data_IF_096057651727
#
_entry.id   IF_096057651727
#
_cell.length_a   1.000
_cell.length_b   1.000
_cell.length_c   1.000
_cell.angle_alpha   90.00
_cell.angle_beta   90.00
_cell.angle_gamma   90.00
#
_symmetry.space_group_name_H-M   'P 1'
#
loop_
_entity.id
_entity.type
_entity.pdbx_description
1 polymer ?
#
# COMPACT_ATOMS: atom_id res chain seq x y z
N UNK A 1 70.79 1.79 8.16
CA UNK A 1 70.48 2.71 7.60
C UNK A 1 70.00 2.45 5.87
N UNK A 2 68.57 2.02 6.13
CA UNK A 2 67.62 1.97 5.51
C UNK A 2 65.87 2.38 5.76
N UNK A 3 65.25 3.80 5.13
CA UNK A 3 64.31 3.78 5.63
C UNK A 3 62.91 3.32 4.55
N UNK A 4 62.04 2.92 4.40
CA UNK A 4 61.35 2.27 3.67
C UNK A 4 59.96 3.88 3.43
N UNK A 5 60.15 3.69 2.29
CA UNK A 5 58.78 4.90 1.91
C UNK A 5 57.78 4.82 1.80
N UNK A 6 56.79 5.81 2.57
CA UNK A 6 55.49 5.32 2.59
C UNK A 6 54.44 5.87 1.47
N UNK A 7 53.77 4.91 0.87
CA UNK A 7 52.76 5.06 -0.09
C UNK A 7 51.59 5.77 0.06
N UNK A 8 51.43 6.57 0.41
CA UNK A 8 50.33 7.70 0.65
C UNK A 8 49.23 7.12 -0.27
N UNK A 9 48.26 6.47 -0.11
CA UNK A 9 47.00 5.88 -0.81
C UNK A 9 45.97 7.13 -0.71
N UNK A 10 45.74 8.31 -1.67
CA UNK A 10 44.61 8.69 -1.72
C UNK A 10 43.56 8.05 -2.25
N UNK A 11 42.65 8.74 -1.18
CA UNK A 11 40.89 8.49 -1.24
C UNK A 11 40.38 9.10 -2.89
N UNK A 12 39.79 8.60 -3.14
CA UNK A 12 39.08 9.74 -4.70
C UNK A 12 38.06 9.82 -4.67
N UNK A 13 37.21 10.80 -4.54
CA UNK A 13 35.70 11.16 -4.33
C UNK A 13 34.95 11.06 -5.29
N UNK A 14 34.66 9.57 -5.58
CA UNK A 14 33.80 9.54 -6.72
C UNK A 14 32.40 9.01 -6.23
N UNK A 15 32.46 8.65 -4.70
CA UNK A 15 30.96 8.28 -4.28
C UNK A 15 30.14 9.02 -3.83
N UNK A 16 30.43 10.28 -3.57
CA UNK A 16 29.26 11.19 -3.18
C UNK A 16 28.52 11.33 -4.04
N UNK A 17 28.53 11.11 -5.41
CA UNK A 17 27.80 11.53 -6.84
C UNK A 17 26.92 10.15 -6.75
N UNK A 18 27.12 9.03 -6.27
CA UNK A 18 26.21 7.63 -6.46
C UNK A 18 25.27 8.20 -4.99
N UNK A 19 25.78 8.77 -4.33
CA UNK A 19 24.60 8.57 -2.86
C UNK A 19 23.41 9.79 -2.74
N UNK A 20 24.06 10.41 -3.71
CA UNK A 20 22.95 12.21 -4.21
C UNK A 20 22.11 11.49 -5.39
N UNK A 21 21.94 10.98 -6.19
CA UNK A 21 21.44 10.38 -7.32
C UNK A 21 20.80 8.80 -6.72
N UNK A 22 21.00 8.68 -5.27
CA UNK A 22 20.44 7.89 -4.43
C UNK A 22 18.78 8.34 -3.84
N UNK A 23 19.63 9.21 -3.20
CA UNK A 23 18.61 10.52 -2.64
C UNK A 23 16.92 10.84 -3.29
N UNK A 24 17.37 11.41 -4.45
CA UNK A 24 16.70 12.45 -5.61
C UNK A 24 15.79 11.30 -6.20
N UNK A 25 16.25 9.74 -6.22
CA UNK A 25 15.29 8.82 -7.06
C UNK A 25 13.99 8.19 -6.11
N UNK A 26 14.59 8.38 -4.78
CA UNK A 26 13.44 8.54 -3.81
C UNK A 26 12.45 9.25 -3.74
N UNK A 27 12.50 10.63 -3.57
CA UNK A 27 11.00 11.62 -3.97
C UNK A 27 10.02 11.52 -4.85
N UNK A 28 10.40 10.72 -5.96
CA UNK A 28 9.60 10.50 -7.40
C UNK A 28 8.34 9.96 -7.05
N UNK A 29 8.46 9.33 -6.20
CA UNK A 29 6.88 8.26 -5.35
C UNK A 29 5.71 8.56 -5.05
N UNK A 30 6.32 10.36 -4.51
CA UNK A 30 5.54 10.24 -3.01
C UNK A 30 4.58 11.13 -4.23
N UNK A 31 4.39 12.04 -5.50
CA UNK A 31 3.76 13.20 -5.87
C UNK A 31 2.68 13.22 -6.23
N UNK A 32 1.22 12.88 -5.75
CA UNK A 32 0.30 13.20 -6.66
C UNK A 32 -0.86 13.51 -5.55
N UNK A 33 -1.31 14.73 -4.75
CA UNK A 33 -2.15 15.37 -4.47
C UNK A 33 -2.28 17.03 -4.13
N UNK A 34 -2.32 17.76 -5.00
CA UNK A 34 -3.17 18.72 -4.96
C UNK A 34 -3.17 19.62 -5.82
N UNK A 35 -4.49 21.04 -5.39
CA UNK A 35 -5.25 21.58 -6.30
C UNK A 35 -6.38 21.31 -6.94
N UNK A 36 -7.84 21.80 -6.26
CA UNK A 36 -8.23 22.85 -6.70
C UNK A 36 -9.48 23.15 -6.11
N UNK A 37 -9.09 24.79 -5.41
CA UNK A 37 -10.43 25.71 -5.41
C UNK A 37 -10.38 26.92 -6.34
N UNK A 38 -11.20 27.58 -6.61
CA UNK A 38 -12.82 28.11 -6.38
C UNK A 38 -13.50 28.70 -7.69
N UNK A 39 -15.12 28.28 -8.07
CA UNK A 39 -16.10 28.92 -8.44
C UNK A 39 -17.17 28.73 -8.38
N UNK A 40 -18.26 29.65 -8.25
CA UNK A 40 -19.99 29.33 -8.38
C UNK A 40 -20.47 30.42 -8.67
N UNK A 41 -21.32 30.22 -9.23
CA UNK A 41 -22.39 30.90 -9.87
C UNK A 41 -22.80 30.70 -11.37
N UNK A 42 -23.76 30.35 -11.77
CA UNK A 42 -25.62 30.47 -11.63
C UNK A 42 -25.86 29.44 -12.52
N UNK A 43 -27.58 28.85 -12.06
CA UNK A 43 -28.50 28.68 -12.64
C UNK A 43 -29.86 29.60 -12.24
N UNK A 44 -30.34 29.88 -12.69
CA UNK A 44 -31.56 31.05 -12.92
C UNK A 44 -32.76 29.79 -13.22
N UNK A 45 -33.54 29.99 -12.16
CA UNK A 45 -34.88 29.57 -11.83
C UNK A 45 -35.76 30.06 -12.98
N UNK A 46 -36.35 29.24 -13.75
CA UNK A 46 -37.85 28.82 -14.55
C UNK A 46 -38.85 28.65 -13.95
N UNK A 47 -39.98 29.39 -13.40
CA UNK A 47 -41.55 29.02 -13.27
C UNK A 47 -41.96 28.17 -14.31
N UNK A 48 -42.57 26.49 -13.81
CA UNK A 48 -43.99 26.14 -14.59
C UNK A 48 -44.94 27.80 -14.39
N UNK A 49 -45.25 28.05 -15.58
CA UNK A 49 -47.22 28.25 -15.89
C UNK A 49 -48.04 26.86 -15.88
N UNK A 50 -48.90 27.19 -14.84
CA UNK A 50 -49.66 26.40 -15.22
C UNK A 50 -50.82 26.55 -16.30
N UNK A 51 -51.07 25.92 -17.29
CA UNK A 51 -52.16 25.62 -17.80
C UNK A 51 -53.38 24.52 -17.85
N UNK A 52 -54.30 25.34 -17.47
CA UNK A 52 -55.71 23.98 -16.75
C UNK A 52 -56.59 23.94 -17.59
N UNK A 53 -56.09 22.59 -19.32
CA UNK A 53 -57.20 22.51 -19.81
C UNK A 53 -58.19 21.13 -19.09
N UNK A 54 -59.02 21.27 -19.09
CA UNK A 54 -59.89 20.01 -19.31
C UNK A 54 -59.46 18.88 -20.44
N UNK A 55 -59.66 18.12 -20.62
CA UNK A 55 -59.68 17.27 -21.49
C UNK A 55 -60.24 15.48 -20.53
N UNK A 56 -61.75 15.19 -20.58
CA UNK A 56 -62.25 13.91 -20.85
C UNK A 56 -61.97 13.24 -21.40
N UNK A 57 -61.82 11.88 -21.21
CA UNK A 57 -61.83 10.52 -22.09
C UNK A 57 -61.15 10.37 -23.67
N UNK A 58 -60.19 9.45 -23.02
CA UNK A 58 -59.30 9.08 -23.62
C UNK A 58 -57.64 8.58 -23.60
N UNK A 59 -57.93 7.51 -22.13
CA UNK A 59 -57.03 6.45 -21.84
C UNK A 59 -57.21 5.49 -22.48
N UNK A 60 -56.25 5.07 -23.67
CA UNK A 60 -55.24 3.98 -23.53
C UNK A 60 -54.06 4.33 -24.39
N UNK A 61 -54.23 4.91 -25.70
CA UNK A 61 -53.36 5.54 -26.76
C UNK A 61 -51.83 6.28 -26.46
N UNK A 62 -52.10 7.20 -25.08
CA UNK A 62 -51.16 8.17 -25.25
C UNK A 62 -50.15 7.81 -24.13
N UNK A 63 -50.28 6.95 -22.99
CA UNK A 63 -49.61 6.17 -22.59
C UNK A 63 -48.54 4.91 -22.91
N UNK A 64 -48.99 4.07 -24.12
CA UNK A 64 -47.84 3.10 -24.81
C UNK A 64 -47.51 4.43 -25.78
N UNK A 65 -47.43 5.34 -26.15
CA UNK A 65 -46.45 6.66 -26.87
C UNK A 65 -45.64 6.77 -25.34
N UNK A 66 -45.73 7.35 -24.50
CA UNK A 66 -45.14 7.72 -23.24
C UNK A 66 -43.89 7.15 -22.99
N UNK A 67 -44.83 5.64 -22.57
CA UNK A 67 -43.79 4.24 -22.32
C UNK A 67 -42.77 3.85 -23.77
N UNK A 68 -43.41 3.69 -24.61
CA UNK A 68 -42.20 3.35 -25.50
C UNK A 68 -41.35 4.55 -25.94
N UNK A 69 -41.37 5.83 -25.77
CA UNK A 69 -40.52 6.70 -25.51
C UNK A 69 -39.50 6.70 -24.47
N UNK A 70 -39.80 6.41 -23.31
CA UNK A 70 -39.33 6.47 -22.12
C UNK A 70 -38.22 5.22 -22.19
N UNK A 71 -38.90 4.06 -23.24
CA UNK A 71 -38.05 2.63 -23.62
C UNK A 71 -36.64 3.21 -24.03
N UNK A 72 -37.17 3.25 -25.44
CA UNK A 72 -36.16 4.29 -26.73
C UNK A 72 -35.32 5.02 -26.08
N UNK A 73 -35.49 6.02 -24.55
CA UNK A 73 -34.80 6.78 -24.37
C UNK A 73 -33.88 6.20 -23.52
N UNK A 74 -34.46 5.18 -22.37
CA UNK A 74 -33.37 4.05 -21.96
C UNK A 74 -32.43 3.58 -22.31
N UNK A 75 -32.56 2.92 -23.63
CA UNK A 75 -32.51 2.03 -24.54
C UNK A 75 -30.99 2.99 -24.79
N UNK A 76 -31.36 3.95 -25.59
CA UNK A 76 -30.15 5.12 -25.78
C UNK A 76 -29.01 5.45 -24.54
N UNK A 77 -29.86 5.82 -24.09
CA UNK A 77 -28.50 6.00 -22.66
C UNK A 77 -28.23 5.71 -22.08
N UNK A 78 -28.66 3.85 -21.63
CA UNK A 78 -27.50 2.92 -21.82
C UNK A 78 -26.71 2.42 -22.72
N UNK A 79 -26.71 2.87 -23.83
CA UNK A 79 -25.80 2.41 -24.72
C UNK A 79 -24.38 3.03 -24.50
N UNK A 80 -24.34 4.29 -24.13
CA UNK A 80 -23.56 5.37 -23.59
C UNK A 80 -22.30 4.57 -22.87
N UNK A 81 -22.39 4.69 -21.68
CA UNK A 81 -21.88 3.56 -20.85
C UNK A 81 -21.24 2.72 -21.21
N UNK A 82 -22.09 1.54 -21.88
CA UNK A 82 -22.00 0.50 -22.22
C UNK A 82 -20.78 0.49 -23.53
N UNK A 83 -21.05 1.26 -24.10
CA UNK A 83 -20.10 1.33 -25.19
C UNK A 83 -18.78 2.25 -24.72
N UNK A 84 -18.58 3.00 -24.10
CA UNK A 84 -17.55 3.16 -23.05
C UNK A 84 -16.67 2.35 -22.61
N UNK A 85 -17.28 1.63 -21.83
CA UNK A 85 -17.03 0.23 -20.63
C UNK A 85 -16.18 -0.33 -22.48
N UNK A 86 -17.42 -0.84 -23.50
CA UNK A 86 -16.57 -1.94 -24.43
C UNK A 86 -15.26 -0.96 -25.10
N UNK A 87 -14.96 0.09 -25.50
CA UNK A 87 -14.36 0.69 -25.75
C UNK A 87 -12.90 0.81 -24.73
N UNK A 88 -13.12 0.64 -23.82
CA UNK A 88 -12.08 0.51 -22.51
C UNK A 88 -10.98 -0.68 -22.88
N UNK A 89 -9.93 -0.35 -23.11
CA UNK A 89 -8.91 -1.20 -22.83
C UNK A 89 -9.09 -1.87 -21.41
N UNK A 90 -8.82 -3.50 -21.55
CA UNK A 90 -8.69 -3.89 -20.35
C UNK A 90 -7.42 -3.52 -19.60
N UNK A 91 -8.24 -3.23 -18.06
CA UNK A 91 -6.82 -2.29 -17.59
C UNK A 91 -6.17 -3.42 -16.82
N UNK A 92 -5.39 -4.10 -17.68
CA UNK A 92 -4.08 -4.68 -17.05
C UNK A 92 -3.36 -3.78 -15.87
N UNK A 93 -3.70 -4.47 -14.62
CA UNK A 93 -2.78 -3.70 -13.29
C UNK A 93 -1.64 -4.07 -13.76
N UNK A 94 -0.41 -3.32 -14.50
CA UNK A 94 0.76 -3.58 -14.45
C UNK A 94 1.18 -3.81 -13.46
N UNK A 95 0.53 -3.40 -11.76
CA UNK A 95 0.75 -3.41 -10.77
C UNK A 95 1.40 -4.35 -9.75
N UNK A 96 0.50 -5.89 -10.42
CA UNK A 96 0.41 -7.00 -9.72
C UNK A 96 1.86 -7.19 -10.40
N UNK A 97 2.37 -7.81 -11.29
CA UNK A 97 3.68 -7.96 -11.72
C UNK A 97 4.45 -7.43 -11.43
N UNK A 98 4.55 -5.80 -11.50
CA UNK A 98 5.75 -5.19 -10.61
C UNK A 98 5.44 -5.32 -9.69
N UNK A 99 4.87 -5.76 -8.74
CA UNK A 99 4.78 -5.85 -7.05
C UNK A 99 5.34 -7.37 -7.01
N UNK A 100 5.52 -8.73 -7.66
CA UNK A 100 5.85 -10.04 -8.14
C UNK A 100 7.26 -9.78 -8.27
N UNK A 101 7.46 -8.64 -8.87
CA UNK A 101 8.94 -8.52 -9.30
C UNK A 101 9.47 -8.11 -7.95
N UNK A 102 8.97 -6.84 -7.30
CA UNK A 102 9.62 -6.16 -6.16
C UNK A 102 10.13 -6.98 -4.79
N UNK A 103 8.97 -7.83 -4.75
CA UNK A 103 8.97 -9.17 -3.36
C UNK A 103 9.92 -9.93 -4.06
N UNK A 104 10.08 -10.70 -5.10
CA UNK A 104 11.20 -11.25 -5.45
C UNK A 104 12.41 -10.65 -5.34
N UNK A 105 12.77 -10.02 -6.06
CA UNK A 105 14.46 -8.74 -5.50
C UNK A 105 14.72 -8.67 -4.12
N UNK A 106 14.19 -8.72 -2.97
CA UNK A 106 14.29 -8.84 -1.48
C UNK A 106 14.09 -10.18 -0.78
N UNK A 107 13.90 -11.24 -1.61
CA UNK A 107 13.86 -13.11 -1.00
C UNK A 107 14.69 -13.61 -0.58
N UNK A 108 15.87 -12.64 -1.23
CA UNK A 108 17.26 -13.73 -1.15
C UNK A 108 17.99 -13.11 0.56
N UNK A 109 17.28 -12.13 1.02
CA UNK A 109 17.50 -11.98 2.66
C UNK A 109 16.62 -12.17 3.56
N UNK A 110 15.75 -13.03 3.19
CA UNK A 110 15.01 -13.82 4.37
C UNK A 110 15.94 -14.63 5.25
N UNK A 111 17.33 -14.84 4.51
CA UNK A 111 18.24 -15.34 5.37
C UNK A 111 18.76 -14.81 6.87
N UNK A 112 18.28 -13.30 6.47
CA UNK A 112 18.79 -12.69 7.56
C UNK A 112 17.66 -12.29 9.17
N UNK A 113 16.60 -12.67 8.28
CA UNK A 113 15.26 -12.53 9.56
C UNK A 113 15.76 -12.91 10.92
N UNK A 114 15.38 -12.27 12.51
CA UNK A 114 15.35 -12.91 13.17
C UNK A 114 14.34 -13.94 13.82
N UNK A 115 14.78 -14.79 14.47
CA UNK A 115 13.90 -16.07 15.08
C UNK A 115 12.53 -15.96 15.13
N UNK A 116 11.99 -16.59 14.71
CA UNK A 116 10.71 -16.71 15.00
C UNK A 116 10.21 -17.00 16.40
N UNK A 117 9.07 -16.04 17.17
CA UNK A 117 8.74 -16.61 18.33
C UNK A 117 7.53 -16.88 18.23
N UNK A 118 7.49 -17.99 18.15
CA UNK A 118 6.11 -19.41 18.62
C UNK A 118 4.86 -18.69 19.53
N UNK A 119 5.60 -18.26 20.69
CA UNK A 119 4.45 -17.90 21.67
C UNK A 119 3.58 -17.17 21.47
N UNK A 120 3.76 -15.62 20.75
CA UNK A 120 3.48 -14.88 20.18
C UNK A 120 1.99 -15.24 18.86
N UNK A 121 0.95 -14.98 19.70
CA UNK A 121 -0.12 -15.58 19.05
C UNK A 121 -0.19 -14.57 17.75
N UNK A 122 -1.00 -14.99 17.05
CA UNK A 122 -1.27 -14.03 15.31
C UNK A 122 -2.42 -13.15 15.77
N UNK A 123 -3.28 -13.01 16.80
CA UNK A 123 -4.17 -11.84 17.09
C UNK A 123 -3.17 -10.99 18.09
N UNK A 124 -2.54 -11.31 19.23
CA UNK A 124 -1.26 -10.15 19.77
C UNK A 124 -0.11 -9.62 18.83
N UNK A 125 0.29 -10.10 17.89
CA UNK A 125 0.94 -9.28 16.71
C UNK A 125 -0.22 -8.73 15.90
N UNK A 126 -0.80 -9.12 15.57
CA UNK A 126 -2.20 -8.28 14.71
C UNK A 126 -2.53 -7.12 15.62
N UNK A 127 -2.85 -7.04 16.88
CA UNK A 127 -2.95 -6.35 17.89
C UNK A 127 -1.55 -4.98 18.11
N UNK A 128 -0.47 -5.71 18.15
CA UNK A 128 0.64 -5.10 18.31
C UNK A 128 0.83 -3.99 16.91
N UNK A 129 0.83 -4.83 15.84
CA UNK A 129 0.54 -4.12 14.31
C UNK A 129 -0.21 -3.01 14.18
N UNK A 130 -1.32 -2.81 15.17
CA UNK A 130 -2.73 -1.92 14.85
C UNK A 130 -2.44 -0.85 16.01
N UNK A 131 -1.49 -1.32 17.10
CA UNK A 131 -0.65 0.01 17.98
C UNK A 131 0.59 0.66 16.80
N UNK A 132 1.07 0.28 16.01
CA UNK A 132 2.32 0.49 15.36
C UNK A 132 1.50 1.45 14.22
N UNK A 133 0.79 1.25 13.69
CA UNK A 133 -0.11 1.76 12.08
C UNK A 133 -0.96 2.70 12.83
N UNK A 134 -0.87 3.55 12.61
CA UNK A 134 -2.42 5.21 12.60
C UNK A 134 -2.53 4.62 10.96
N UNK A 135 -3.25 3.72 11.46
CA UNK A 135 -4.83 3.32 9.79
C UNK A 135 -5.76 4.82 9.67
N UNK A 136 -5.94 5.27 9.01
CA UNK A 136 -7.50 6.76 9.09
C UNK A 136 -8.45 5.56 8.72
N UNK A 137 -9.27 5.71 10.06
CA UNK A 137 -10.24 4.98 9.79
C UNK A 137 -11.73 6.23 8.67
N UNK A 138 -12.54 5.36 8.05
CA UNK A 138 -13.30 5.95 7.40
C UNK A 138 -14.68 5.71 7.72
N UNK A 139 -15.48 6.31 7.23
CA UNK A 139 -17.14 6.20 7.88
C UNK A 139 -17.84 5.42 7.14
N UNK A 140 -17.33 4.60 6.66
CA UNK A 140 -17.71 3.27 6.27
C UNK A 140 -16.30 1.88 6.58
N UNK A 141 -15.82 1.97 7.44
CA UNK A 141 -14.88 1.00 8.24
C UNK A 141 -14.62 1.30 9.05
N UNK A 142 -15.14 1.54 10.34
CA UNK A 142 -15.10 1.94 11.67
C UNK A 142 -13.57 1.34 12.04
N UNK A 143 -12.44 1.31 12.59
CA UNK A 143 -11.22 0.60 12.95
C UNK A 143 -11.58 0.14 14.46
N UNK A 144 -11.27 -0.43 14.50
CA UNK A 144 -11.57 -1.51 15.97
C UNK A 144 -10.37 -0.26 16.71
N UNK A 145 -11.10 -0.31 17.95
CA UNK A 145 -10.27 0.89 18.83
C UNK A 145 -8.80 0.36 19.21
N UNK A 146 -7.93 0.75 18.69
CA UNK A 146 -6.59 0.70 19.47
C UNK A 146 -6.38 1.02 20.84
N UNK A 147 -5.87 0.05 21.85
CA UNK A 147 -5.30 0.98 22.84
C UNK A 147 -4.46 2.44 22.66
N UNK A 148 -4.23 2.89 23.74
CA UNK A 148 -2.94 4.31 23.35
C UNK A 148 -2.11 3.98 22.27
N UNK A 149 -1.80 4.31 21.39
CA UNK A 149 -0.47 5.24 20.36
C UNK A 149 0.63 5.11 21.56
N UNK A 150 1.67 4.39 21.37
CA UNK A 150 2.84 4.35 22.36
C UNK A 150 3.58 5.93 21.37
N UNK A 151 4.11 6.52 22.89
CA UNK A 151 4.67 7.59 22.58
C UNK A 151 5.94 7.53 21.41
N UNK A 152 6.39 8.32 20.56
CA UNK A 152 6.95 8.21 19.11
C UNK A 152 8.43 9.50 19.28
N UNK A 153 9.04 9.58 20.72
CA UNK A 153 9.95 10.33 20.47
C UNK A 153 10.50 11.06 19.33
N UNK A 154 10.86 10.24 18.15
CA UNK A 154 11.78 11.31 17.30
C UNK A 154 10.19 11.62 16.73
N UNK A 155 8.96 12.15 16.97
CA UNK A 155 8.51 12.75 16.01
C UNK A 155 7.88 14.15 17.09
N UNK A 156 8.50 14.30 18.42
CA UNK A 156 8.11 15.53 19.00
C UNK A 156 9.67 15.80 19.65
N UNK A 157 10.64 15.24 19.33
CA UNK A 157 12.39 15.69 19.73
C UNK A 157 12.37 16.79 18.83
N UNK A 158 12.28 17.82 18.66
CA UNK A 158 13.02 18.92 17.74
C UNK A 158 14.82 18.48 17.90
N UNK A 159 15.20 18.10 16.87
CA UNK A 159 16.78 18.56 16.77
C UNK A 159 17.64 19.61 16.58
N UNK A 160 18.00 20.28 16.80
CA UNK A 160 19.06 21.43 16.84
C UNK A 160 19.79 21.36 15.94
N UNK A 161 20.22 22.35 14.86
CA UNK A 161 20.96 22.62 13.76
C UNK A 161 22.22 21.99 14.05
N UNK A 162 22.91 21.72 14.94
CA UNK A 162 24.24 21.16 15.39
C UNK A 162 24.10 19.79 15.33
N UNK A 163 23.19 19.16 15.69
CA UNK A 163 22.90 17.79 15.65
C UNK A 163 22.58 16.60 14.47
N UNK A 164 23.20 16.13 13.78
CA UNK A 164 23.41 15.20 12.64
C UNK A 164 22.93 16.57 11.67
N UNK A 165 24.25 17.21 11.23
CA UNK A 165 23.85 18.15 10.15
C UNK A 165 23.98 18.22 8.81
N UNK A 166 24.97 16.65 8.61
CA UNK A 166 24.85 16.01 7.33
C UNK A 166 23.92 14.77 7.17
N UNK A 167 23.07 14.57 7.73
CA UNK A 167 21.77 13.27 7.98
C UNK A 167 20.47 13.72 7.94
N UNK A 168 20.15 14.82 7.67
CA UNK A 168 18.84 15.43 7.41
C UNK A 168 18.16 15.18 6.18
N UNK A 169 16.82 15.33 6.14
CA UNK A 169 16.19 14.79 5.07
C UNK A 169 14.80 15.69 5.20
N UNK A 170 14.05 16.42 4.28
CA UNK A 170 12.73 17.13 4.43
C UNK A 170 11.77 15.79 4.47
N UNK A 171 11.90 14.75 4.78
CA UNK A 171 10.91 13.71 4.38
C UNK A 171 11.28 12.78 6.39
N UNK A 172 11.68 13.17 6.93
CA UNK A 172 12.11 12.46 7.76
C UNK A 172 12.53 13.58 9.28
N UNK A 173 12.00 14.06 10.58
CA UNK A 173 13.06 14.42 11.64
C UNK A 173 13.65 14.39 11.79
N UNK A 174 14.00 12.76 12.09
CA UNK A 174 15.28 12.36 12.49
C UNK A 174 16.38 12.54 11.99
N UNK A 175 17.47 11.63 11.74
CA UNK A 175 18.47 10.87 11.15
C UNK A 175 18.55 10.18 10.37
N UNK A 176 19.31 10.48 8.62
CA UNK A 176 18.69 9.45 7.88
C UNK A 176 19.39 8.32 7.87
N UNK A 177 18.66 6.99 7.78
CA UNK A 177 19.04 5.83 8.05
C UNK A 177 20.12 5.19 7.21
N UNK A 178 20.52 5.77 6.36
CA UNK A 178 22.13 5.30 5.67
C UNK A 178 23.24 6.11 5.91
N UNK A 179 23.34 6.65 6.99
CA UNK A 179 24.43 7.27 7.16
C UNK A 179 24.58 7.17 9.11
N UNK A 180 23.75 6.92 9.47
CA UNK A 180 23.47 6.97 11.23
C UNK A 180 24.35 5.75 11.77
N UNK A 181 24.46 5.01 10.79
CA UNK A 181 25.21 3.25 11.81
C UNK A 181 26.73 3.86 11.10
N UNK A 182 27.10 3.90 10.37
CA UNK A 182 28.31 4.81 10.16
C UNK A 182 29.08 5.82 10.38
N UNK A 183 28.12 6.61 11.06
CA UNK A 183 29.04 7.25 12.04
C UNK A 183 29.00 7.26 13.30
N UNK A 184 29.04 5.71 13.80
CA UNK A 184 29.32 5.56 14.91
C UNK A 184 30.92 5.47 15.65
N UNK A 185 31.90 5.04 14.12
CA UNK A 185 33.35 5.69 14.33
C UNK A 185 34.00 6.63 14.19
N UNK A 186 32.94 7.62 13.98
CA UNK A 186 33.65 9.17 14.44
C UNK A 186 32.84 9.44 15.03
N UNK A 187 32.14 8.69 16.03
CA UNK A 187 31.24 8.86 17.47
C UNK A 187 30.38 9.78 17.17
N UNK A 188 29.57 9.82 18.20
CA UNK A 188 28.49 10.94 18.29
C UNK A 188 28.51 12.46 19.87
N UNK A 189 28.20 13.00 19.51
CA UNK A 189 27.97 14.25 20.49
C UNK A 189 27.16 13.88 21.56
N UNK A 190 27.17 14.78 22.45
CA UNK A 190 26.51 13.85 23.70
C UNK A 190 24.89 14.33 23.48
N UNK A 191 24.25 15.47 23.05
CA UNK A 191 23.31 15.42 22.47
C UNK A 191 22.64 14.63 21.75
N UNK A 192 22.99 14.09 20.70
CA UNK A 192 23.00 13.14 19.34
C UNK A 192 22.93 11.65 19.84
N UNK A 193 23.42 11.27 20.89
CA UNK A 193 23.59 10.03 21.88
C UNK A 193 22.38 10.19 23.21
N UNK A 194 22.01 11.21 23.23
CA UNK A 194 20.72 11.59 24.14
C UNK A 194 19.59 11.32 23.12
N UNK A 195 19.20 12.06 22.14
CA UNK A 195 18.66 11.52 21.33
C UNK A 195 18.59 9.99 21.05
N UNK A 196 19.50 9.08 20.60
CA UNK A 196 19.26 7.74 19.81
C UNK A 196 19.06 6.85 21.16
N UNK A 197 19.31 7.46 22.13
CA UNK A 197 19.19 6.65 23.36
C UNK A 197 17.35 6.54 24.32
N UNK A 198 16.91 8.24 23.59
CA UNK A 198 15.48 8.63 23.90
C UNK A 198 15.22 7.65 23.05
N UNK A 199 15.49 7.68 21.38
CA UNK A 199 14.53 6.71 20.37
C UNK A 199 14.66 4.95 20.92
N UNK A 200 16.25 4.23 21.41
CA UNK A 200 16.24 3.19 21.55
C UNK A 200 15.53 2.38 22.75
N UNK A 201 15.02 3.61 24.09
CA UNK A 201 14.20 3.28 24.89
C UNK A 201 12.82 3.34 24.52
N UNK A 202 12.19 3.74 23.53
CA UNK A 202 11.06 3.94 23.14
C UNK A 202 10.01 2.75 23.70
N UNK A 203 8.33 2.61 24.30
CA UNK A 203 7.64 1.86 24.27
C UNK A 203 6.72 0.49 23.34
N UNK A 204 7.39 1.63 22.21
CA UNK A 204 6.69 1.22 20.97
C UNK A 204 7.65 0.35 20.19
N UNK A 205 9.21 -0.14 20.88
CA UNK A 205 10.01 -1.22 20.56
C UNK A 205 9.06 -2.52 20.69
N UNK A 206 8.52 -3.02 21.78
CA UNK A 206 7.69 -3.91 22.05
C UNK A 206 6.53 -4.36 21.78
N UNK A 207 5.97 -3.63 20.62
CA UNK A 207 5.25 -3.74 19.75
C UNK A 207 5.75 -4.30 18.10
N UNK A 208 7.02 -3.57 17.73
CA UNK A 208 7.80 -3.86 16.93
C UNK A 208 8.57 -5.39 16.96
N UNK A 209 9.18 -5.34 17.77
CA UNK A 209 9.60 -6.76 18.05
C UNK A 209 8.93 -8.10 18.16
N UNK A 210 7.64 -7.64 18.59
CA UNK A 210 6.75 -8.27 18.75
C UNK A 210 6.08 -8.88 16.96
N UNK A 211 5.56 -7.87 16.30
CA UNK A 211 5.42 -8.10 15.31
C UNK A 211 6.30 -8.69 14.15
N UNK A 212 7.31 -8.47 14.50
CA UNK A 212 8.44 -8.77 13.63
C UNK A 212 9.10 -9.98 14.29
N UNK A 213 9.09 -10.68 15.10
CA UNK A 213 9.17 -12.49 15.38
C UNK A 213 8.02 -12.97 15.05
N UNK A 214 6.65 -12.71 15.57
CA UNK A 214 5.92 -13.63 14.95
C UNK A 214 5.70 -14.45 14.05
N UNK A 215 5.34 -15.68 14.34
CA UNK A 215 4.84 -16.68 12.71
C UNK A 215 3.79 -16.05 11.73
N UNK A 216 3.02 -15.95 12.48
CA UNK A 216 2.00 -14.82 11.78
C UNK A 216 1.10 -13.66 12.14
N UNK A 217 0.68 -13.14 11.44
CA UNK A 217 -0.23 -11.77 11.79
C UNK A 217 -1.72 -11.55 11.58
N UNK A 218 -2.40 -11.95 12.18
CA UNK A 218 -3.91 -11.25 12.01
C UNK A 218 -4.64 -9.77 11.58
N UNK A 219 -3.33 -9.46 11.00
CA UNK A 219 -3.25 -7.74 10.30
C UNK A 219 -5.39 -8.01 9.82
N UNK A 220 -5.76 -8.85 9.42
CA UNK A 220 -7.53 -8.27 8.93
C UNK A 220 -8.35 -7.92 10.36
N UNK A 221 -7.78 -9.22 11.19
CA UNK A 221 -8.54 -9.30 12.52
C UNK A 221 -8.55 -8.14 13.53
N UNK A 222 -7.07 -7.55 13.33
CA UNK A 222 -7.00 -6.20 14.21
C UNK A 222 -7.21 -4.55 13.50
N UNK A 223 -7.54 -4.90 11.86
CA UNK A 223 -8.04 -3.71 11.82
C UNK A 223 -9.51 -3.94 11.52
N UNK A 224 -10.28 -4.65 11.76
CA UNK A 224 -12.00 -4.97 10.99
C UNK A 224 -12.73 -6.17 11.98
N UNK A 225 -12.03 -6.48 13.18
CA UNK A 225 -12.18 -7.47 13.66
C UNK A 225 -12.78 -9.02 13.09
N UNK A 226 -14.09 -9.66 13.11
CA UNK A 226 -14.35 -11.02 12.92
C UNK A 226 -15.41 -11.19 11.64
N UNK A 227 -15.79 -9.76 11.33
CA UNK A 227 -17.30 -9.44 10.56
C UNK A 227 -16.39 -7.95 10.19
N UNK A 228 -16.69 -7.79 8.42
CA UNK A 228 -17.24 -6.64 8.24
C UNK A 228 -18.86 -6.66 7.70
N UNK A 229 -18.83 -4.91 7.89
CA UNK A 229 -20.66 -4.24 7.73
C UNK A 229 -20.43 -4.69 6.45
N UNK A 230 -21.73 -5.00 6.00
CA UNK A 230 -22.39 -5.28 5.04
C UNK A 230 -22.57 -4.27 4.04
N UNK A 231 -22.00 -2.55 4.31
CA UNK A 231 -22.07 -1.71 4.03
C UNK A 231 -20.88 -1.67 3.13
N UNK A 232 -19.88 -2.27 3.62
CA UNK A 232 -18.65 -2.32 2.58
C UNK A 232 -18.47 -3.39 1.75
N UNK A 233 -18.63 -2.27 0.72
CA UNK A 233 -18.94 -3.55 -0.88
C UNK A 233 -17.46 -3.67 -1.47
N UNK A 234 -16.88 -2.68 -1.20
CA UNK A 234 -15.40 -2.57 -1.90
C UNK A 234 -14.00 -2.70 -1.45
N UNK A 235 -12.69 -3.69 -1.79
CA UNK A 235 -11.87 -3.32 -1.17
C UNK A 235 -10.73 -2.21 -0.82
N UNK A 236 -11.24 -0.87 -1.96
CA UNK A 236 -10.96 0.64 -2.00
C UNK A 236 -11.22 1.10 -0.49
N UNK A 237 -11.89 0.64 0.08
CA UNK A 237 -12.69 1.10 1.27
C UNK A 237 -11.97 0.41 2.42
N UNK A 238 -11.54 -0.91 2.19
CA UNK A 238 -10.29 -1.48 3.53
C UNK A 238 -9.20 -0.49 4.15
N UNK A 239 -8.81 -0.53 5.39
CA UNK A 239 -7.78 0.66 5.54
C UNK A 239 -6.82 -0.27 5.37
N UNK A 240 -5.86 1.05 5.09
CA UNK A 240 -4.66 0.67 4.26
C UNK A 240 -3.74 1.49 5.60
N UNK A 241 -2.45 0.79 6.00
CA UNK A 241 -1.26 0.73 6.97
C UNK A 241 -0.53 1.89 6.42
N UNK A 242 -0.63 3.17 7.22
CA UNK A 242 0.13 4.71 6.68
C UNK A 242 1.86 4.16 6.23
N UNK A 243 1.72 4.25 4.77
CA UNK A 243 3.23 4.62 4.36
C UNK A 243 4.20 5.30 5.35
N UNK A 244 3.79 6.21 5.62
CA UNK A 244 4.35 7.26 5.53
C UNK A 244 4.79 6.95 7.36
N UNK A 245 4.05 6.45 8.17
CA UNK A 245 3.69 6.56 9.68
C UNK A 245 4.98 4.79 9.97
N UNK A 246 5.14 3.98 9.11
CA UNK A 246 5.62 2.57 9.42
C UNK A 246 7.58 2.89 8.63
N UNK A 247 7.28 3.74 7.47
CA UNK A 247 8.84 4.42 7.09
C UNK A 247 9.64 5.03 8.02
N UNK A 248 8.84 5.85 8.61
CA UNK A 248 9.66 6.57 9.38
C UNK A 248 10.15 5.38 11.05
N UNK A 249 9.09 4.33 11.49
CA UNK A 249 9.33 4.01 12.38
C UNK A 249 10.72 2.95 11.63
N UNK A 250 10.90 2.84 11.02
CA UNK A 250 11.75 1.93 9.73
C UNK A 250 13.03 2.45 10.11
N UNK A 251 13.31 4.30 10.05
CA UNK A 251 14.56 4.90 10.28
C UNK A 251 14.81 5.21 11.51
N UNK A 252 13.72 5.25 12.37
CA UNK A 252 13.97 5.47 13.60
C UNK A 252 14.71 4.09 14.48
N UNK A 253 13.93 2.55 14.02
CA UNK A 253 14.94 1.25 14.60
C UNK A 253 16.78 1.17 13.51
N UNK A 254 16.62 1.90 12.52
CA UNK A 254 18.20 2.10 11.91
C UNK A 254 18.79 3.16 13.63
N UNK A 255 18.02 4.36 14.15
CA UNK A 255 18.86 4.70 14.73
C UNK A 255 18.93 4.32 16.33
N UNK A 256 18.32 3.52 16.50
CA UNK A 256 18.18 2.62 17.80
C UNK A 256 19.58 1.65 18.00
N UNK A 257 19.53 0.72 16.25
CA UNK A 257 21.03 0.09 16.23
C UNK A 257 22.03 0.28 16.39
N UNK A 258 22.06 2.25 15.94
CA UNK A 258 23.27 2.95 16.14
C UNK A 258 23.55 3.77 17.54
N UNK A 259 22.50 3.26 18.78
CA UNK A 259 22.78 3.60 19.72
C UNK A 259 23.01 2.26 20.34
N UNK A 260 22.80 1.26 20.11
CA UNK A 260 23.34 0.27 20.91
C UNK A 260 24.59 0.03 20.09
N UNK A 261 25.23 0.13 18.78
CA UNK A 261 26.45 0.22 17.98
C UNK A 261 27.63 1.01 18.76
N UNK A 262 27.07 2.19 19.08
CA UNK A 262 28.01 2.82 19.68
C UNK A 262 28.07 2.73 21.73
N UNK A 263 26.76 2.18 21.82
CA UNK A 263 27.30 1.86 23.33
C UNK A 263 27.97 0.60 23.31
N UNK A 264 28.89 -0.09 22.31
CA UNK A 264 29.04 -1.23 22.22
C UNK A 264 28.82 -2.89 22.26
N UNK A 265 27.50 -2.51 22.03
CA UNK A 265 26.44 -3.86 22.01
C UNK A 265 26.09 -3.95 20.56
N UNK A 266 27.57 -4.78 20.16
CA UNK A 266 26.86 -4.90 18.85
C UNK A 266 26.29 -5.94 18.46
N UNK A 267 25.80 -7.15 18.90
CA UNK A 267 25.23 -8.15 19.53
C UNK A 267 23.22 -7.54 19.33
N UNK A 268 22.86 -6.86 20.11
CA UNK A 268 21.70 -5.97 19.89
C UNK A 268 21.58 -4.86 18.72
N UNK A 269 22.61 -4.22 18.71
CA UNK A 269 22.71 -3.08 17.31
C UNK A 269 22.17 -4.46 15.86
N UNK A 270 23.20 -5.49 15.83
CA UNK A 270 22.35 -6.44 14.99
C UNK A 270 21.07 -7.42 14.37
N UNK A 271 20.93 -7.56 15.97
CA UNK A 271 19.75 -8.35 16.21
C UNK A 271 18.46 -7.20 16.23
N UNK A 272 18.35 -5.72 16.41
CA UNK A 272 17.15 -4.77 16.02
C UNK A 272 17.51 -4.46 14.49
N UNK A 273 18.24 -4.44 13.87
CA UNK A 273 18.62 -4.42 12.26
C UNK A 273 17.66 -5.86 11.48
N UNK A 274 18.24 -6.91 12.29
CA UNK A 274 17.32 -8.05 11.45
C UNK A 274 15.91 -8.20 11.91
N UNK A 275 15.49 -7.94 13.05
CA UNK A 275 14.09 -7.40 13.13
C UNK A 275 13.52 -6.67 12.46
N UNK A 276 14.05 -5.54 12.07
CA UNK A 276 13.54 -4.67 10.96
C UNK A 276 13.44 -5.46 9.55
N UNK A 277 14.32 -6.36 9.23
CA UNK A 277 14.52 -7.05 8.06
C UNK A 277 13.00 -8.02 8.65
N UNK A 278 12.84 -8.35 9.58
CA UNK A 278 11.61 -9.49 9.62
C UNK A 278 10.19 -8.70 9.78
N UNK A 279 10.25 -7.34 10.20
CA UNK A 279 9.34 -6.81 10.08
C UNK A 279 8.63 -6.17 8.60
N UNK A 280 9.88 -6.08 7.75
CA UNK A 280 9.36 -5.85 6.60
C UNK A 280 8.76 -6.98 5.62
N UNK A 281 9.38 -8.24 6.11
CA UNK A 281 9.06 -9.26 5.77
C UNK A 281 7.47 -9.57 5.89
N UNK A 282 7.35 -9.74 7.61
CA UNK A 282 6.00 -9.42 8.10
C UNK A 282 4.87 -8.86 6.92
N UNK A 283 4.79 -8.19 6.53
CA UNK A 283 4.20 -7.03 5.89
C UNK A 283 4.13 -7.45 4.33
N UNK A 284 5.28 -8.07 3.52
CA UNK A 284 5.34 -8.68 2.74
C UNK A 284 4.29 -9.53 2.61
N UNK A 285 4.47 -10.68 3.14
CA UNK A 285 3.91 -12.00 3.77
C UNK A 285 2.83 -12.12 4.33
N UNK A 286 1.89 -11.18 5.19
CA UNK A 286 0.80 -10.95 6.18
C UNK A 286 0.51 -9.81 5.52
N UNK A 287 0.68 -9.16 4.71
CA UNK A 287 -0.26 -7.71 4.80
C UNK A 287 -1.78 -8.02 4.22
N UNK A 288 -2.45 -7.10 3.63
CA UNK A 288 -3.38 -7.13 3.30
C UNK A 288 -4.52 -6.71 1.39
N UNK A 289 -2.98 -6.07 1.35
CA UNK A 289 -3.09 -5.46 -0.05
C UNK A 289 -1.39 -4.97 -0.61
N UNK A 290 -1.73 -4.45 -1.96
CA UNK A 290 0.22 -4.43 -2.91
C UNK A 290 0.62 -3.25 -2.10
N UNK A 291 0.21 -2.37 -1.53
CA UNK A 291 0.88 -1.30 -0.91
C UNK A 291 1.61 -1.70 0.75
N UNK A 292 0.88 -2.73 1.26
CA UNK A 292 1.81 -3.70 2.43
C UNK A 292 3.07 -3.98 2.10
N UNK A 293 2.76 -4.53 1.13
CA UNK A 293 3.92 -5.28 0.36
C UNK A 293 5.51 -4.41 -0.45
N UNK A 294 4.46 -3.32 -0.94
CA UNK A 294 5.69 -2.11 -1.44
C UNK A 294 6.57 -1.38 0.02
N UNK A 295 5.32 -1.22 0.84
CA UNK A 295 5.88 -0.66 2.29
C UNK A 295 7.20 -1.75 2.73
N UNK A 296 6.49 -3.01 3.23
CA UNK A 296 7.37 -3.87 3.30
C UNK A 296 8.57 -3.88 2.48
N UNK A 297 8.79 -3.99 1.63
CA UNK A 297 9.87 -4.39 0.57
C UNK A 297 11.24 -2.88 1.07
N UNK A 298 10.49 -1.81 1.23
CA UNK A 298 10.97 -0.53 1.10
C UNK A 298 11.53 -0.95 2.40
N UNK A 299 11.34 -1.42 4.06
CA UNK A 299 11.41 -1.51 4.77
C UNK A 299 12.86 -2.42 4.79
N UNK A 300 12.92 -3.28 4.28
CA UNK A 300 14.11 -4.48 4.02
C UNK A 300 14.74 -3.98 3.32
N UNK A 301 14.84 -3.36 2.26
CA UNK A 301 15.98 -2.59 1.73
C UNK A 301 16.50 -1.19 3.00
N UNK A 302 15.86 -0.81 3.83
CA UNK A 302 16.23 -0.28 4.98
C UNK A 302 17.09 -0.65 6.04
N UNK A 303 16.65 -2.10 6.09
CA UNK A 303 17.39 -3.24 7.32
C UNK A 303 18.65 -3.43 6.33
N UNK A 304 18.51 -3.82 5.41
CA UNK A 304 19.51 -4.59 4.45
C UNK A 304 20.66 -2.90 4.47
N UNK A 305 20.24 -1.92 4.13
CA UNK A 305 21.56 -1.08 4.22
C UNK A 305 21.98 -0.37 5.72
N UNK A 306 21.61 -0.60 6.73
CA UNK A 306 21.94 -0.60 8.09
C UNK A 306 22.70 -2.11 8.33
N UNK A 307 22.12 -2.76 7.48
CA UNK A 307 23.15 -4.47 7.95
C UNK A 307 24.75 -4.42 7.24
N UNK A 308 24.54 -3.56 6.21
CA UNK A 308 25.43 -3.67 5.19
C UNK A 308 26.76 -2.34 5.61
N UNK A 309 26.50 -1.65 6.08
CA UNK A 309 26.98 -0.47 7.29
C UNK A 309 27.82 -0.77 8.64
N UNK A 310 26.56 -1.86 8.98
CA UNK A 310 26.91 -2.37 10.49
C UNK A 310 28.31 -3.54 10.19
N UNK A 311 27.64 -4.60 8.85
CA UNK A 311 29.37 -5.43 8.89
C UNK A 311 30.28 -4.61 8.61
N UNK A 312 30.36 -3.95 7.45
CA UNK A 312 31.46 -3.12 6.88
C UNK A 312 32.24 -2.28 7.89
N UNK A 313 31.60 -1.77 8.81
CA UNK A 313 32.63 -1.24 10.13
C UNK A 313 33.22 -2.09 10.99
N UNK A 314 32.38 -3.15 10.87
CA UNK A 314 32.72 -4.30 12.29
C UNK A 314 33.83 -5.59 11.12
N UNK A 315 34.22 -5.23 9.91
CA UNK A 315 35.09 -6.16 9.08
C UNK A 315 34.20 -7.51 8.88
N UNK A 316 33.30 -7.27 9.00
CA UNK A 316 32.46 -8.93 8.68
C UNK A 316 31.92 -8.42 6.85
N UNK A 317 33.38 -9.11 6.43
CA UNK A 317 32.99 -8.93 4.66
C UNK A 317 32.05 -9.80 4.29
N UNK A 318 32.10 -11.00 4.50
CA UNK A 318 31.25 -12.55 3.99
C UNK A 318 29.92 -12.06 4.14
N UNK A 319 29.46 -11.98 5.70
CA UNK A 319 27.86 -11.17 5.40
C UNK A 319 27.85 -10.10 4.87
N UNK A 320 28.56 -9.26 4.81
CA UNK A 320 28.21 -8.03 4.08
C UNK A 320 28.05 -8.16 2.51
N UNK A 321 28.41 -9.27 1.87
CA UNK A 321 28.48 -9.64 0.28
C UNK A 321 26.76 -9.79 -0.05
N UNK A 322 26.09 -10.71 1.39
CA UNK A 322 24.46 -11.03 1.47
C UNK A 322 23.89 -9.80 1.57
N UNK A 323 24.60 -8.98 2.00
CA UNK A 323 23.59 -7.36 1.78
C UNK A 323 23.90 -6.24 0.87
N UNK A 324 24.89 -6.46 0.39
CA UNK A 324 25.86 -5.33 -0.88
C UNK A 324 24.05 -5.03 -1.56
N UNK A 325 24.21 -3.85 -1.48
CA UNK A 325 22.85 -3.01 -1.50
C UNK A 325 23.03 -3.44 -3.52
N UNK A 326 22.28 -4.36 -4.01
CA UNK A 326 22.16 -4.30 -5.85
C UNK A 326 22.04 -2.49 -6.24
N UNK A 327 22.77 -2.69 -7.32
CA UNK A 327 22.60 -1.60 -7.89
C UNK A 327 21.06 -1.46 -8.56
N UNK A 328 20.90 -0.07 -8.66
CA UNK A 328 19.41 0.26 -9.13
C UNK A 328 18.96 0.24 -10.21
N UNK A 329 20.05 -0.04 -11.22
CA UNK A 329 19.82 -0.05 -13.06
C UNK A 329 19.38 -1.81 -13.38
N UNK A 330 19.54 -2.81 -12.24
CA UNK A 330 18.83 -4.33 -12.99
C UNK A 330 17.52 -3.51 -13.29
N UNK A 331 17.00 -3.33 -14.65
CA UNK A 331 15.97 -3.73 -15.31
C UNK A 331 15.29 -4.76 -15.45
N UNK A 332 13.99 -5.22 -14.37
CA UNK A 332 13.51 -6.00 -14.48
C UNK A 332 12.88 -6.86 -15.47
N UNK A 333 13.82 -7.35 -16.57
CA UNK A 333 13.49 -7.75 -17.65
C UNK A 333 12.13 -8.10 -17.78
N UNK A 334 11.78 -7.90 -19.01
CA UNK A 334 10.19 -7.65 -19.32
C UNK A 334 9.27 -8.70 -18.45
N UNK A 335 8.38 -8.28 -17.36
CA UNK A 335 7.96 -9.45 -16.53
C UNK A 335 7.22 -10.38 -18.00
N UNK A 336 7.06 -11.78 -17.59
CA UNK A 336 6.04 -12.91 -18.35
C UNK A 336 4.76 -12.07 -18.55
N UNK A 337 3.57 -11.48 -19.08
CA UNK A 337 2.54 -12.30 -18.63
C UNK A 337 2.03 -12.52 -18.17
N UNK A 338 1.91 -12.37 -16.98
CA UNK A 338 0.88 -13.66 -16.36
C UNK A 338 -0.80 -12.75 -15.73
N UNK A 339 -1.79 -13.59 -16.01
CA UNK A 339 -3.27 -13.06 -15.79
C UNK A 339 -2.94 -12.57 -13.95
N UNK A 340 -3.90 -12.08 -13.50
CA UNK A 340 -4.17 -11.59 -12.32
C UNK A 340 -4.85 -13.05 -11.41
N UNK A 341 -5.83 -14.22 -12.16
CA UNK A 341 -6.18 -15.04 -11.85
C UNK A 341 -4.87 -16.65 -11.85
N UNK A 342 -3.86 -16.28 -12.58
CA UNK A 342 -2.52 -16.67 -12.61
C UNK A 342 -1.68 -16.69 -11.32
N UNK A 343 -1.65 -15.98 -10.68
CA UNK A 343 -1.04 -14.78 -9.95
C UNK A 343 -1.41 -14.72 -8.72
N UNK A 344 -2.65 -14.41 -8.13
CA UNK A 344 -3.31 -15.41 -7.28
C UNK A 344 -3.69 -16.81 -6.71
N UNK A 345 -3.67 -17.61 -8.35
CA UNK A 345 -3.23 -19.09 -7.97
C UNK A 345 -1.78 -19.77 -7.08
N UNK A 346 -1.01 -18.87 -7.51
CA UNK A 346 -0.03 -19.28 -7.15
C UNK A 346 0.58 -19.39 -5.83
N UNK A 347 0.45 -20.27 -4.92
CA UNK A 347 1.40 -20.55 -4.00
C UNK A 347 2.67 -20.39 -3.28
N UNK A 348 3.01 -20.19 -4.58
CA UNK A 348 4.72 -19.56 -3.97
C UNK A 348 4.89 -18.41 -4.08
N UNK A 349 4.31 -17.54 -3.95
CA UNK A 349 4.21 -15.69 -4.42
C UNK A 349 3.99 -15.80 -3.14
N UNK A 350 4.00 -14.47 -2.44
CA UNK A 350 3.41 -13.68 -0.99
C UNK A 350 2.03 -13.67 -0.89
N UNK A 351 1.39 -13.56 0.08
CA UNK A 351 0.24 -13.59 -0.08
C UNK A 351 -0.03 -12.53 -0.44
N UNK A 352 0.23 -11.27 0.36
CA UNK A 352 -0.43 -9.80 -0.04
C UNK A 352 -0.63 -9.55 -1.79
N UNK A 353 0.90 -10.46 -2.53
CA UNK A 353 0.62 -10.57 -4.04
C UNK A 353 -0.41 -11.29 -4.81
N UNK A 354 -1.08 -12.06 -3.79
CA UNK A 354 -2.04 -12.92 -4.10
C UNK A 354 -3.18 -12.15 -3.93
N UNK A 355 -3.59 -11.73 -2.90
CA UNK A 355 -4.57 -10.68 -2.62
C UNK A 355 -4.32 -9.33 -3.12
N UNK A 356 -3.51 -9.04 -3.38
CA UNK A 356 -3.62 -7.76 -4.64
C UNK A 356 -4.13 -8.14 -6.05
N UNK A 357 -3.54 -9.39 -6.85
CA UNK A 357 -3.80 -10.40 -7.87
C UNK A 357 -5.61 -9.95 -7.92
N UNK A 358 -6.12 -10.44 -6.59
CA UNK A 358 -7.63 -11.12 -6.55
C UNK A 358 -7.98 -9.67 -6.29
N UNK A 359 -8.06 -8.64 -5.77
CA UNK A 359 -8.27 -7.34 -5.80
C UNK A 359 -8.46 -6.57 -7.14
N UNK A 360 -7.00 -6.66 -7.87
CA UNK A 360 -7.12 -6.62 -9.05
C UNK A 360 -8.57 -7.17 -10.34
N UNK A 361 -8.74 -8.02 -9.94
CA UNK A 361 -9.89 -8.93 -10.37
C UNK A 361 -11.55 -8.13 -10.42
N UNK A 362 -11.33 -7.49 -9.46
CA UNK A 362 -12.56 -6.21 -9.33
C UNK A 362 -12.31 -4.98 -10.63
N UNK A 363 -11.14 -4.70 -10.87
CA UNK A 363 -10.96 -3.90 -12.00
C UNK A 363 -10.69 -4.51 -12.91
N UNK A 364 -10.86 -5.90 -13.26
CA UNK A 364 -10.63 -6.65 -14.59
C UNK A 364 -12.36 -6.76 -15.15
N UNK A 365 -12.63 -6.94 -14.15
CA UNK A 365 -14.55 -7.33 -13.91
C UNK A 365 -14.71 -6.01 -15.30
N UNK A 366 -14.30 -4.60 -15.16
CA UNK A 366 -14.60 -3.83 -16.08
C UNK A 366 -14.30 -3.45 -17.93
N UNK A 367 -13.16 -4.48 -17.72
CA UNK A 367 -12.61 -4.26 -19.16
C UNK A 367 -13.33 -5.53 -20.01
N UNK A 368 -14.63 -6.08 -20.00
CA UNK A 368 -15.49 -6.44 -20.72
C UNK A 368 -17.23 -6.22 -20.55
N UNK A 369 -17.40 -5.68 -21.46
CA UNK A 369 -19.13 -5.36 -21.43
C UNK A 369 -19.74 -7.16 -20.77
N UNK A 370 -19.09 -8.07 -21.39
CA UNK A 370 -20.05 -9.48 -20.72
C UNK A 370 -19.86 -9.70 -19.61
N UNK A 371 -18.71 -9.65 -18.71
CA UNK A 371 -18.66 -9.50 -17.15
C UNK A 371 -19.20 -8.29 -17.03
N UNK A 372 -19.31 -7.19 -17.22
CA UNK A 372 -20.32 -6.12 -16.26
C UNK A 372 -21.81 -6.47 -16.63
N UNK A 373 -22.47 -6.80 -17.48
CA UNK A 373 -23.62 -7.31 -17.40
C UNK A 373 -24.03 -8.89 -17.05
N UNK A 374 -22.84 -9.93 -17.13
CA UNK A 374 -23.73 -10.90 -16.71
C UNK A 374 -23.14 -11.87 -15.99
N UNK A 375 -22.01 -11.03 -14.75
CA UNK A 375 -21.25 -11.61 -13.50
C UNK A 375 -19.45 -11.71 -13.97
N UNK A 376 -18.95 -12.36 -12.97
CA UNK A 376 -17.30 -12.47 -12.65
C UNK A 376 -17.55 -13.60 -13.61
N UNK A 377 -16.31 -14.25 -14.25
CA UNK A 377 -16.45 -15.18 -15.00
C UNK A 377 -15.51 -16.70 -14.26
N UNK A 378 -16.44 -17.83 -14.95
CA UNK A 378 -15.85 -19.13 -14.52
C UNK A 378 -14.22 -19.04 -13.72
N UNK A 379 -13.67 -18.39 -14.77
CA UNK A 379 -12.05 -18.90 -14.17
C UNK A 379 -11.84 -17.64 -12.79
N UNK A 380 -12.48 -16.48 -13.04
CA UNK A 380 -12.36 -15.85 -11.56
C UNK A 380 -12.86 -16.33 -10.20
N UNK A 381 -14.28 -16.62 -10.46
CA UNK A 381 -14.90 -17.46 -9.38
C UNK A 381 -13.99 -18.55 -8.73
N UNK A 382 -13.35 -19.53 -9.21
CA UNK A 382 -12.49 -20.51 -9.38
C UNK A 382 -11.05 -19.72 -8.62
N UNK A 383 -10.89 -19.25 -9.06
CA UNK A 383 -9.56 -18.49 -8.92
C UNK A 383 -9.86 -17.50 -7.22
N UNK A 384 -10.37 -17.13 -6.94
CA UNK A 384 -11.40 -16.60 -5.84
C UNK A 384 -11.08 -17.61 -4.54
N UNK A 385 -12.18 -18.69 -5.18
CA UNK A 385 -12.56 -20.30 -4.29
C UNK A 385 -11.19 -20.87 -4.29
N UNK A 386 -10.36 -20.75 -5.11
CA UNK A 386 -9.12 -21.86 -4.70
C UNK A 386 -8.17 -20.49 -4.33
N UNK A 387 -8.41 -19.34 -4.15
CA UNK A 387 -7.37 -18.41 -3.06
C UNK A 387 -7.58 -18.54 -1.64
N UNK A 388 -9.40 -18.33 -1.70
CA UNK A 388 -9.79 -18.82 -0.45
C UNK A 388 -9.68 -20.52 0.46
N UNK A 389 -9.49 -21.16 -0.13
CA UNK A 389 -9.02 -22.23 0.40
C UNK A 389 -7.76 -22.89 0.70
N UNK A 390 -6.70 -21.42 -0.16
CA UNK A 390 -5.21 -21.99 0.17
C UNK A 390 -4.75 -20.52 1.47
N UNK A 391 -5.73 -19.73 1.24
CA UNK A 391 -5.13 -18.25 2.10
C UNK A 391 -5.71 -18.07 2.94
N UNK A 392 -7.23 -18.20 3.79
CA UNK A 392 -8.02 -18.40 4.88
C UNK A 392 -6.96 -19.80 6.23
N UNK A 393 -7.12 -18.74 6.83
CA UNK A 393 -6.58 -18.85 8.26
C UNK A 393 -7.12 -18.72 9.83
N UNK A 394 -7.86 -17.44 9.04
CA UNK A 394 -8.76 -16.62 10.56
C UNK A 394 -9.72 -16.78 10.03
N UNK A 395 -11.09 -16.35 10.91
CA UNK A 395 -12.47 -15.69 10.89
C UNK A 395 -12.26 -14.47 9.98
N UNK A 396 -11.27 -13.46 10.49
CA UNK A 396 -11.12 -12.32 9.80
C UNK A 396 -10.94 -12.25 8.64
N UNK A 397 -9.97 -13.28 7.84
CA UNK A 397 -9.39 -13.40 6.12
C UNK A 397 -11.20 -14.31 5.44
N UNK A 398 -11.83 -14.54 6.26
CA UNK A 398 -12.95 -15.21 5.69
C UNK A 398 -13.92 -14.19 5.30
N UNK A 399 -13.83 -12.85 6.35
CA UNK A 399 -14.59 -12.04 6.10
C UNK A 399 -13.76 -10.70 4.68
N UNK A 400 -12.65 -10.69 4.88
CA UNK A 400 -11.74 -10.58 3.56
C UNK A 400 -12.45 -10.92 2.37
N UNK A 401 -12.23 -12.48 1.89
CA UNK A 401 -12.41 -13.01 1.24
C UNK A 401 -13.85 -12.55 0.62
N UNK A 402 -15.35 -12.81 1.62
CA UNK A 402 -16.83 -12.10 1.34
C UNK A 402 -16.30 -10.85 0.75
N UNK A 403 -15.31 -10.16 0.98
CA UNK A 403 -15.40 -8.42 0.49
C UNK A 403 -14.81 -8.27 -0.76
N UNK A 404 -13.77 -9.52 -1.17
CA UNK A 404 -13.22 -9.49 -2.25
C UNK A 404 -14.40 -10.41 -3.31
N UNK A 405 -14.96 -11.08 -2.81
CA UNK A 405 -16.34 -11.57 -3.39
C UNK A 405 -16.92 -10.26 -4.16
N UNK A 406 -17.74 -9.93 -3.07
CA UNK A 406 -18.66 -8.48 -2.81
C UNK A 406 -17.80 -7.74 -4.03
N UNK A 407 -16.74 -6.99 -3.45
CA UNK A 407 -15.96 -6.34 -4.69
C UNK A 407 -16.03 -6.66 -6.11
N UNK A 408 -15.21 -7.81 -6.51
CA UNK A 408 -15.83 -8.55 -7.80
C UNK A 408 -17.63 -8.58 -8.03
N UNK A 409 -18.49 -8.79 -7.40
CA UNK A 409 -19.94 -8.57 -7.68
C UNK A 409 -20.24 -7.11 -8.43
N UNK A 410 -19.50 -5.90 -7.10
CA UNK A 410 -20.04 -5.02 -7.48
C UNK A 410 -19.39 -4.10 -8.43
N UNK A 411 -17.89 -4.58 -8.76
CA UNK A 411 -17.12 -3.53 -9.53
C UNK A 411 -16.29 -2.88 -8.44
N UNK A 412 -14.94 -2.37 -8.96
CA UNK A 412 -14.32 -1.04 -8.59
C UNK A 412 -15.41 0.29 -8.14
N UNK A 413 -15.22 0.28 -6.36
CA UNK A 413 -15.53 1.71 -6.33
C UNK A 413 -14.37 2.77 -6.17
N UNK A 414 -14.64 3.83 -6.96
CA UNK A 414 -13.73 5.03 -7.31
C UNK A 414 -14.50 6.30 -6.68
N UNK A 415 -13.95 6.89 -5.51
CA UNK A 415 -14.41 8.26 -5.19
C UNK A 415 -13.60 9.76 -5.98
N UNK A 416 -14.73 10.02 -7.25
CA UNK A 416 -14.92 10.51 -7.69
C UNK A 416 -15.16 11.99 -7.02
N UNK A 417 -14.81 12.71 -6.06
CA UNK A 417 -15.07 13.30 -5.05
C UNK A 417 -16.20 14.47 -6.58
N UNK A 418 -17.01 15.00 -5.85
CA UNK A 418 -17.93 16.33 -6.51
C UNK A 418 -17.89 16.30 -8.16
N UNK A 419 -16.87 16.07 -8.92
CA UNK A 419 -16.82 16.26 -10.24
C UNK A 419 -18.27 15.68 -10.95
N UNK A 420 -18.76 16.63 -11.46
CA UNK A 420 -20.12 16.50 -12.36
C UNK A 420 -20.45 15.98 -13.44
N UNK A 421 -20.06 14.60 -13.69
CA UNK A 421 -19.92 14.24 -14.88
C UNK A 421 -21.17 13.39 -15.38
N UNK A 422 -21.66 14.55 -16.28
CA UNK A 422 -22.57 14.02 -16.66
C UNK A 422 -23.59 12.04 -17.57
N UNK A 423 -21.78 11.61 -18.11
CA UNK A 423 -22.00 10.21 -18.24
C UNK A 423 -22.14 9.54 -17.23
N UNK A 424 -21.79 9.60 -15.81
CA UNK A 424 -21.53 8.99 -14.39
C UNK A 424 -23.00 9.09 -14.15
N UNK A 425 -23.61 10.51 -14.06
CA UNK A 425 -25.08 10.18 -13.95
C UNK A 425 -26.04 9.22 -14.32
N UNK A 426 -25.88 9.49 -15.87
CA UNK A 426 -26.34 8.49 -16.80
C UNK A 426 -25.89 7.26 -16.36
N UNK A 427 -24.98 6.74 -16.04
CA UNK A 427 -24.71 5.00 -15.42
C UNK A 427 -25.19 4.76 -14.07
N UNK A 428 -25.31 5.79 -13.05
CA UNK A 428 -26.25 5.77 -12.46
C UNK A 428 -27.54 5.19 -11.82
N UNK A 429 -28.13 6.06 -13.55
CA UNK A 429 -29.45 5.98 -13.69
C UNK A 429 -29.53 4.61 -14.02
N UNK A 430 -28.95 3.97 -15.26
CA UNK A 430 -28.83 3.11 -15.64
C UNK A 430 -28.56 1.80 -14.70
N UNK A 431 -27.69 1.85 -13.95
CA UNK A 431 -27.31 1.29 -12.44
C UNK A 431 -28.47 1.00 -12.23
N UNK A 432 -29.22 1.84 -11.46
CA UNK A 432 -30.21 1.71 -10.64
C UNK A 432 -31.35 0.74 -11.14
N UNK A 433 -31.71 1.47 -12.58
CA UNK A 433 -32.78 0.80 -13.32
C UNK A 433 -32.47 -0.71 -13.43
N UNK A 434 -31.44 -1.31 -13.65
CA UNK A 434 -30.63 -2.62 -14.04
C UNK A 434 -30.42 -3.39 -13.15
N UNK A 435 -30.40 -2.86 -12.11
CA UNK A 435 -29.86 -3.50 -10.29
C UNK A 435 -28.45 -3.62 -10.36
N UNK A 436 -27.64 -3.37 -11.22
CA UNK A 436 -26.21 -3.82 -11.84
C UNK A 436 -25.39 -2.42 -11.29
N UNK A 437 -24.84 -2.27 -10.22
CA UNK A 437 -23.90 -1.62 -9.56
C UNK A 437 -22.76 -1.05 -10.36
N UNK A 438 -22.31 -2.65 -11.55
CA UNK A 438 -21.03 -2.46 -12.49
C UNK A 438 -21.21 -1.85 -13.36
N UNK A 439 -22.80 -0.89 -13.62
CA UNK A 439 -22.42 -0.39 -14.75
C UNK A 439 -22.12 1.09 -14.65
N UNK A 440 -22.63 1.30 -13.07
CA UNK A 440 -21.94 2.92 -12.67
C UNK A 440 -20.31 3.07 -12.56
N UNK A 441 -19.74 2.15 -11.59
CA UNK A 441 -18.37 1.78 -11.57
C UNK A 441 -17.81 1.86 -12.38
N UNK A 442 -18.06 0.49 -13.80
CA UNK A 442 -17.57 1.04 -14.80
C UNK A 442 -17.19 1.55 -15.65
N UNK A 443 -17.97 2.49 -15.37
CA UNK A 443 -18.33 3.54 -16.38
C UNK A 443 -17.62 4.81 -15.89
N UNK A 444 -17.24 4.72 -14.82
CA UNK A 444 -16.43 5.87 -13.71
C UNK A 444 -15.24 5.32 -14.23
N UNK A 445 -14.39 4.38 -14.14
CA UNK A 445 -13.76 3.92 -14.20
C UNK A 445 -13.11 4.28 -15.53
N UNK A 446 -13.94 4.19 -16.76
CA UNK A 446 -13.63 4.09 -18.12
C UNK A 446 -13.68 5.09 -18.66
N UNK A 447 -13.87 6.51 -17.95
CA UNK A 447 -13.75 7.69 -17.82
C UNK A 447 -12.74 8.74 -17.49
N UNK A 448 -12.32 8.11 -16.61
CA UNK A 448 -10.77 8.28 -15.97
C UNK A 448 -9.54 8.24 -16.41
N UNK A 449 -10.02 7.01 -17.68
CA UNK A 449 -8.41 6.51 -17.95
C UNK A 449 -8.52 7.54 -18.89
N UNK A 450 -7.43 8.23 -19.33
CA UNK A 450 -7.15 9.19 -20.50
C UNK A 450 -6.87 8.67 -21.54
N UNK A 451 -7.39 8.78 -22.51
CA UNK A 451 -6.69 8.27 -23.78
C UNK A 451 -4.88 8.69 -24.26
N UNK A 452 -4.60 7.74 -24.23
CA UNK A 452 -2.84 7.92 -24.30
C UNK A 452 -2.69 8.42 -25.75
#
# INVERSE_FOLDING_TARGET
MHTPSGTSHANTPRDASAQERRASAWSSLGGARAIVENEAAAQQVRDPSTDTGSHRGGWPRSLLGVLRNAVVGLALLSAIPLALIGSGRTVVTRDSVRLVAQATRVDHLRVLRAPINQAISPQEAGAALRRLSTGTPTNTFPLQSSSAVHDRPWQRIELSSDMFPTMRTPQFKGPANFMVIAKTVEGYSAKEMAYLREVANAPVWADFDAVATAANVDLVGSMSGTTMSSKVTTLSQFPSISFSGNKQLAFAAVSRAAYYEASGDHAEAERVLRTLVSYGFTLIDQGAGGIDAMLGRVIVDIGRDGLWHFYTIRGRSEESVLVEPLPLAASVTTPVWRSATDIAADGHLPRTVRLEALSSLSLQSCGSLRTVLTGPSAATKRAISDARASMVRYPSEHALFDLIERSVEHGPELDYGNAYNPIVGIAQVVSAVTGNPRVANCTVLAASIKPN
#
